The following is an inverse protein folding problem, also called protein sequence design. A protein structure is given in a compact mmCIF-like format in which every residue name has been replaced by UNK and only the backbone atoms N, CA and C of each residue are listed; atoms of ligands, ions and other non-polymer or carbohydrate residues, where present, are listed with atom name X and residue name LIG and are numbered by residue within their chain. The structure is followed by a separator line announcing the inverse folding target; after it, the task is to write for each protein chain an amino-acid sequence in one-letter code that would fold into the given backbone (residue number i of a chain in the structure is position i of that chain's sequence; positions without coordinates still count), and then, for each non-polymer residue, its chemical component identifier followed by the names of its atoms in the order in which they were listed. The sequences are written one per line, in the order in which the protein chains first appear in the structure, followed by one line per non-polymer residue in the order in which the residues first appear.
data_IF_750728062147
#
_entry.id   IF_750728062147
#
_cell.length_a   1.000
_cell.length_b   1.000
_cell.length_c   1.000
_cell.angle_alpha   90.00
_cell.angle_beta   90.00
_cell.angle_gamma   90.00
#
_symmetry.space_group_name_H-M   'P 1'
#
loop_
_entity.id
_entity.type
_entity.pdbx_description
1 polymer ?
#
# COMPACT_ATOMS: atom_id res chain seq x y z
N UNK A 1 -3.90 -22.25 -2.35
CA UNK A 1 -2.91 -22.12 -2.99
C UNK A 1 -2.54 -20.95 -2.56
N UNK A 2 -0.96 -20.38 -2.85
CA UNK A 2 -0.54 -19.64 -2.34
C UNK A 2 -0.10 -18.78 -3.12
N UNK A 3 0.33 -17.68 -2.90
CA UNK A 3 1.13 -16.72 -4.10
C UNK A 3 2.65 -16.07 -3.38
N UNK A 4 3.83 -15.89 -4.11
CA UNK A 4 4.64 -15.49 -4.20
C UNK A 4 4.45 -13.76 -3.57
N UNK A 5 5.02 -13.22 -2.58
CA UNK A 5 5.40 -12.08 -2.24
C UNK A 5 6.75 -11.42 -3.10
N UNK A 6 6.25 -9.84 -3.19
CA UNK A 6 7.43 -8.87 -4.24
C UNK A 6 8.68 -9.57 -3.49
N UNK A 7 9.53 -9.62 -4.92
CA UNK A 7 11.08 -9.73 -4.19
C UNK A 7 11.39 -8.64 -3.70
N UNK A 8 12.47 -8.66 -2.64
CA UNK A 8 12.78 -7.74 -1.96
C UNK A 8 14.35 -7.57 -1.37
N UNK A 9 15.02 -6.92 -0.82
CA UNK A 9 16.20 -6.50 -0.46
C UNK A 9 16.23 -6.53 0.69
N UNK A 10 17.01 -7.54 1.32
CA UNK A 10 17.48 -7.03 3.10
C UNK A 10 19.10 -6.76 3.37
N UNK A 11 19.03 -5.92 3.97
CA UNK A 11 20.29 -5.71 4.23
C UNK A 11 19.93 -5.22 6.02
N UNK A 12 20.95 -4.53 6.99
CA UNK A 12 21.11 -3.86 8.08
C UNK A 12 21.23 -2.24 8.67
N UNK A 13 19.94 -1.70 9.30
CA UNK A 13 20.46 -0.04 9.53
C UNK A 13 21.48 -0.14 10.55
N UNK A 14 22.79 1.00 10.40
CA UNK A 14 23.64 1.56 11.03
C UNK A 14 23.45 0.87 12.85
N UNK A 15 21.71 0.65 13.23
CA UNK A 15 21.64 0.66 14.59
C UNK A 15 21.28 -0.88 14.51
N UNK A 16 21.41 -1.85 13.84
CA UNK A 16 21.41 -3.23 13.61
C UNK A 16 20.08 -3.33 13.45
N UNK A 17 19.13 -2.62 12.89
CA UNK A 17 17.64 -2.85 12.81
C UNK A 17 17.61 -3.62 11.21
N UNK A 18 16.66 -4.33 10.84
CA UNK A 18 16.13 -5.13 9.61
C UNK A 18 16.39 -3.73 8.79
N UNK A 19 16.94 -3.59 7.74
CA UNK A 19 16.16 -2.74 6.26
C UNK A 19 15.50 -3.99 5.52
N UNK A 20 14.45 -3.63 4.93
CA UNK A 20 13.29 -4.12 4.18
C UNK A 20 12.95 -3.13 2.88
N UNK A 21 13.12 -3.34 1.55
CA UNK A 21 12.91 -2.61 0.45
C UNK A 21 12.49 -3.79 -0.56
N UNK A 22 11.41 -3.08 -1.61
CA UNK A 22 11.30 -3.99 -2.95
C UNK A 22 12.22 -3.62 -3.38
N UNK A 23 12.92 -4.75 -4.32
CA UNK A 23 13.68 -5.14 -5.51
C UNK A 23 13.45 -3.94 -6.35
N UNK A 24 14.44 -3.37 -6.89
CA UNK A 24 14.53 -1.88 -7.50
C UNK A 24 13.95 -2.67 -9.61
N UNK A 25 14.14 -4.19 -9.65
CA UNK A 25 13.75 -4.20 -11.05
C UNK A 25 11.72 -4.17 -10.90
N UNK A 26 11.54 -4.36 -9.93
CA UNK A 26 10.27 -3.99 -9.60
C UNK A 26 9.36 -2.52 -10.45
N UNK A 27 10.64 -1.45 -11.15
CA UNK A 27 10.10 -0.66 -11.43
C UNK A 27 10.01 -0.57 -12.89
N UNK A 28 10.70 -1.87 -13.38
CA UNK A 28 10.94 -1.82 -14.68
C UNK A 28 9.50 -2.82 -15.33
N UNK A 29 8.37 -3.08 -14.16
CA UNK A 29 7.10 -3.33 -14.15
C UNK A 29 5.92 -1.91 -14.51
N UNK A 30 6.03 -1.25 -14.18
CA UNK A 30 5.90 0.61 -13.96
C UNK A 30 5.00 0.74 -15.42
N UNK A 31 4.11 0.33 -15.83
CA UNK A 31 3.55 0.85 -17.14
C UNK A 31 3.92 2.29 -17.57
N UNK A 32 4.32 2.76 -19.08
CA UNK A 32 4.81 3.80 -19.33
C UNK A 32 4.74 5.19 -18.77
N UNK A 33 3.12 5.82 -17.99
CA UNK A 33 2.41 6.61 -17.75
C UNK A 33 2.12 6.31 -16.19
N UNK A 34 2.25 6.98 -14.76
CA UNK A 34 1.31 7.18 -13.75
C UNK A 34 0.09 7.16 -14.15
N UNK A 35 -0.96 6.53 -13.43
CA UNK A 35 -1.74 6.69 -13.43
C UNK A 35 -2.67 8.17 -12.02
N UNK A 36 -1.60 8.47 -11.33
CA UNK A 36 -1.90 9.22 -10.54
C UNK A 36 -0.53 10.04 -10.34
N UNK A 37 -0.23 11.15 -10.33
CA UNK A 37 0.47 11.88 -9.98
C UNK A 37 0.53 13.11 -8.73
N UNK A 38 -0.26 13.17 -7.71
CA UNK A 38 -0.86 14.08 -7.04
C UNK A 38 -2.21 13.58 -6.46
N UNK A 39 -2.57 13.90 -4.82
CA UNK A 39 -3.72 13.50 -4.41
C UNK A 39 -4.75 14.44 -5.09
N UNK A 40 -5.86 13.18 -5.75
CA UNK A 40 -7.10 13.58 -6.20
C UNK A 40 -8.37 13.12 -5.09
N UNK A 41 -9.30 13.57 -6.08
CA UNK A 41 -10.76 12.98 -5.07
C UNK A 41 -11.21 12.23 -5.16
N UNK A 42 -10.93 10.76 -6.08
CA UNK A 42 -10.94 9.85 -6.63
C UNK A 42 -10.83 9.60 -7.70
N UNK A 43 -9.70 8.46 -7.95
CA UNK A 43 -9.13 7.65 -9.10
C UNK A 43 -9.37 6.22 -8.96
N UNK A 44 -9.54 5.88 -10.33
CA UNK A 44 -10.18 4.70 -10.04
C UNK A 44 -8.39 3.54 -10.25
N UNK A 45 -8.38 2.80 -9.10
CA UNK A 45 -7.45 1.46 -9.55
C UNK A 45 -7.30 0.57 -9.88
N UNK A 46 -6.34 0.26 -10.84
CA UNK A 46 -5.68 -0.48 -11.57
C UNK A 46 -5.58 -2.39 -10.78
N UNK A 47 -5.99 -3.07 -11.32
CA UNK A 47 -5.87 -4.81 -10.87
C UNK A 47 -4.49 -5.05 -10.10
N UNK A 48 -3.10 -4.41 -10.79
CA UNK A 48 -2.01 -4.61 -9.96
C UNK A 48 -1.90 -3.13 -10.47
N UNK A 49 -0.96 -2.60 -9.04
CA UNK A 49 -0.32 -1.30 -9.11
C UNK A 49 0.87 -1.24 -8.10
N UNK A 50 1.62 -0.21 -8.15
CA UNK A 50 2.73 0.42 -7.32
C UNK A 50 2.53 1.66 -6.99
N UNK A 51 2.36 2.34 -5.56
CA UNK A 51 1.74 2.91 -5.65
C UNK A 51 2.67 3.81 -4.10
N UNK A 52 3.19 4.83 -4.54
CA UNK A 52 4.26 5.60 -3.09
C UNK A 52 3.13 6.72 -2.68
N UNK A 53 3.10 6.63 -1.17
CA UNK A 53 2.36 7.98 -0.58
C UNK A 53 3.72 8.62 0.12
N UNK A 54 3.79 9.55 -0.14
CA UNK A 54 4.19 10.50 1.15
C UNK A 54 3.81 11.47 1.97
N UNK A 55 3.74 11.35 3.30
CA UNK A 55 2.87 12.63 4.14
C UNK A 55 3.70 12.78 5.32
N UNK A 56 3.45 14.31 5.25
CA UNK A 56 4.18 14.82 6.68
C UNK A 56 3.38 15.30 8.03
N UNK A 57 2.08 15.34 7.40
CA UNK A 57 1.38 15.18 8.62
C UNK A 57 0.07 13.74 8.35
N UNK A 58 -0.90 13.22 9.51
CA UNK A 58 -1.75 12.29 9.77
C UNK A 58 -2.58 12.22 8.19
N UNK A 59 -2.62 10.85 7.51
CA UNK A 59 -3.07 11.18 6.40
C UNK A 59 -3.27 9.85 5.64
N UNK A 60 -4.94 9.92 5.61
CA UNK A 60 -5.46 8.15 5.40
C UNK A 60 -5.47 8.07 4.03
N UNK A 61 -4.87 7.26 3.68
CA UNK A 61 -5.30 6.30 1.82
C UNK A 61 -6.18 5.42 1.96
N UNK A 62 -7.32 5.47 0.89
CA UNK A 62 -8.47 4.66 0.73
C UNK A 62 -8.12 4.00 -0.57
N UNK A 63 -7.92 2.57 -0.30
CA UNK A 63 -7.89 1.98 -1.76
C UNK A 63 -9.15 1.07 -2.04
N UNK A 64 -10.10 0.86 -1.44
CA UNK A 64 -11.49 0.12 -1.60
C UNK A 64 -12.33 0.94 -0.64
N UNK A 65 -13.61 0.50 -1.34
CA UNK A 65 -14.66 1.14 -0.76
C UNK A 65 -15.97 -0.43 -1.14
N UNK A 66 -16.43 -0.60 -0.11
CA UNK A 66 -17.66 -1.89 -0.41
C UNK A 66 -18.96 -0.71 -0.34
N UNK A 67 -19.93 -1.62 -0.61
CA UNK A 67 -21.17 -1.04 -1.17
C UNK A 67 -21.81 -0.13 0.03
N UNK A 68 -21.60 -0.85 0.85
CA UNK A 68 -21.53 -0.16 2.34
C UNK A 68 -20.66 0.97 2.68
N UNK A 69 -19.94 1.74 2.08
CA UNK A 69 -19.44 2.39 1.97
C UNK A 69 -18.22 2.23 3.16
N UNK A 70 -17.59 1.41 3.27
CA UNK A 70 -16.48 0.71 4.46
C UNK A 70 -15.38 1.16 3.51
N UNK A 71 -14.19 1.30 4.13
CA UNK A 71 -13.01 1.23 3.15
C UNK A 71 -11.82 0.53 3.98
N UNK A 72 -10.71 -0.45 3.28
CA UNK A 72 -9.84 -0.64 3.14
C UNK A 72 -8.69 0.57 2.98
N UNK A 73 -8.40 0.92 4.10
CA UNK A 73 -7.57 2.10 4.81
C UNK A 73 -5.63 2.18 5.25
N UNK A 74 -5.18 2.54 4.54
CA UNK A 74 -3.50 2.90 5.15
C UNK A 74 -3.62 4.21 5.61
N UNK A 75 -3.48 4.21 6.98
CA UNK A 75 -3.19 5.67 7.95
C UNK A 75 -1.70 5.93 7.88
N UNK A 76 -1.01 7.09 7.44
CA UNK A 76 0.14 7.28 7.94
C UNK A 76 -0.23 8.09 9.25
N UNK A 77 0.50 7.97 9.77
CA UNK A 77 1.14 9.35 11.05
C UNK A 77 2.22 9.40 11.34
N UNK A 78 2.72 10.58 10.95
CA UNK A 78 4.23 10.68 11.16
C UNK A 78 4.45 10.96 12.69
N UNK A 79 3.32 11.82 13.46
CA UNK A 79 3.78 12.92 14.29
C UNK A 79 3.88 11.41 15.45
N UNK A 80 2.90 10.16 15.61
CA UNK A 80 2.87 9.01 16.27
C UNK A 80 4.00 8.22 15.56
N UNK A 81 4.61 7.96 14.47
CA UNK A 81 5.47 7.09 14.24
C UNK A 81 4.71 5.56 14.07
N UNK A 82 3.52 6.13 13.38
CA UNK A 82 3.08 5.06 12.93
C UNK A 82 2.06 4.61 11.43
N UNK A 83 1.97 3.43 11.14
CA UNK A 83 1.12 3.19 10.00
C UNK A 83 0.29 2.09 10.22
N UNK A 84 -0.84 2.34 10.06
CA UNK A 84 -1.99 1.52 10.02
C UNK A 84 -2.72 1.48 8.97
N UNK A 85 -2.84 -0.26 9.14
CA UNK A 85 -3.87 -1.36 7.68
C UNK A 85 -5.01 -1.66 8.28
N UNK A 86 -6.40 -0.59 8.03
CA UNK A 86 -7.31 -1.06 8.43
C UNK A 86 -7.99 -1.77 7.27
N UNK A 87 -8.58 -3.02 7.57
CA UNK A 87 -9.26 -3.92 6.44
C UNK A 87 -10.08 -4.76 7.78
N UNK A 88 -10.99 -4.39 8.24
CA UNK A 88 -11.81 -4.57 9.16
C UNK A 88 -13.11 -5.28 8.77
N UNK A 89 -13.64 -4.50 7.44
CA UNK A 89 -14.41 -5.29 6.44
C UNK A 89 -14.02 -6.15 5.24
N UNK A 90 -12.89 -6.20 5.11
CA UNK A 90 -12.08 -7.46 4.52
C UNK A 90 -11.10 -8.53 5.38
N UNK A 91 -11.64 -9.29 6.14
CA UNK A 91 -10.89 -9.91 7.04
C UNK A 91 -10.45 -11.37 6.71
N UNK A 92 -9.85 -11.42 7.23
CA UNK A 92 -8.92 -13.00 6.79
C UNK A 92 -9.60 -13.49 7.59
N UNK A 93 -10.08 -14.80 6.56
CA UNK A 93 -10.17 -16.47 7.23
C UNK A 93 -9.82 -17.07 7.33
N UNK A 94 -9.57 -16.71 9.31
CA UNK A 94 -8.42 -16.77 10.15
C UNK A 94 -8.95 -16.46 11.17
N UNK A 95 -7.54 -16.67 12.69
CA UNK A 95 -7.69 -16.37 14.03
C UNK A 95 -7.28 -15.14 13.80
N UNK A 96 -6.74 -14.63 13.14
CA UNK A 96 -5.83 -13.28 12.91
C UNK A 96 -6.87 -12.04 12.90
N UNK A 97 -7.80 -12.57 12.83
CA UNK A 97 -9.22 -11.84 12.68
C UNK A 97 -9.19 -10.49 12.24
N UNK A 98 -10.19 -9.38 12.18
CA UNK A 98 -10.46 -7.94 11.65
C UNK A 98 -10.28 -6.89 11.85
N UNK A 99 -9.38 -7.03 13.07
CA UNK A 99 -8.54 -5.91 13.79
C UNK A 99 -7.11 -5.16 12.62
N UNK A 100 -7.16 -3.58 13.00
CA UNK A 100 -6.36 -2.94 12.07
C UNK A 100 -5.05 -3.86 12.31
N UNK A 101 -4.01 -3.18 11.40
CA UNK A 101 -2.61 -4.03 11.75
C UNK A 101 -1.74 -2.30 11.99
N UNK A 102 -1.25 -2.26 13.57
CA UNK A 102 -0.49 -1.25 13.67
C UNK A 102 0.62 -1.22 13.39
N UNK A 103 1.86 -0.91 12.78
CA UNK A 103 3.23 -0.94 12.34
C UNK A 103 3.82 0.10 13.13
N UNK A 104 4.79 0.41 14.09
CA UNK A 104 5.70 1.26 14.73
C UNK A 104 6.94 1.39 13.94
N UNK A 105 7.26 2.53 12.67
CA UNK A 105 8.35 2.76 12.14
C UNK A 105 7.66 4.10 11.42
N UNK A 106 8.89 5.17 11.19
CA UNK A 106 8.94 6.22 10.10
C UNK A 106 7.51 6.00 9.27
N UNK A 107 6.30 6.88 9.63
CA UNK A 107 5.32 6.92 8.97
C UNK A 107 5.39 8.16 8.17
N UNK A 108 6.53 8.80 7.34
CA UNK A 108 6.28 9.85 6.16
C UNK A 108 6.11 9.50 5.11
N UNK A 109 6.67 8.05 4.59
CA UNK A 109 6.58 7.42 3.32
C UNK A 109 5.98 6.09 3.62
N UNK A 110 4.81 5.50 2.62
CA UNK A 110 4.83 4.29 2.23
C UNK A 110 4.86 3.92 0.81
N UNK A 111 5.53 2.61 0.54
CA UNK A 111 5.41 2.10 -0.50
C UNK A 111 4.31 0.68 -1.03
N UNK A 112 3.12 0.87 -1.24
CA UNK A 112 1.87 0.21 -1.32
C UNK A 112 2.36 -0.69 -2.81
N UNK A 113 2.21 -2.72 -2.80
CA UNK A 113 2.35 -3.15 -4.05
C UNK A 113 0.95 -3.54 -4.29
N UNK A 114 0.04 -3.76 -4.87
CA UNK A 114 -1.01 -4.49 -5.04
C UNK A 114 -0.95 -5.95 -6.60
N UNK A 115 -1.13 -6.86 -6.38
CA UNK A 115 -1.18 -7.92 -7.38
C UNK A 115 -2.29 -8.72 -6.93
N UNK A 116 -3.56 -8.34 -8.06
CA UNK A 116 -4.63 -9.01 -7.65
C UNK A 116 -5.44 -8.93 -6.10
N UNK A 117 -5.25 -10.16 -5.46
CA UNK A 117 -5.64 -9.78 -4.18
C UNK A 117 -3.99 -9.37 -2.71
N UNK A 118 -3.13 -10.03 -3.49
CA UNK A 118 -2.28 -9.36 -2.86
C UNK A 118 -2.19 -8.15 -2.27
N UNK A 119 -1.72 -7.45 -0.75
CA UNK A 119 -1.61 -6.38 -0.49
C UNK A 119 -0.46 -6.20 0.08
N UNK A 120 1.15 -5.47 -0.46
CA UNK A 120 2.23 -4.98 0.53
C UNK A 120 2.65 -3.87 0.41
N UNK A 121 2.87 -3.55 1.98
CA UNK A 121 3.12 -2.09 2.37
C UNK A 121 4.39 -2.44 2.60
N UNK A 122 5.40 -1.25 2.21
CA UNK A 122 6.78 -1.16 2.37
C UNK A 122 6.91 -0.29 2.91
N UNK A 123 7.26 0.32 4.36
CA UNK A 123 6.82 1.06 5.65
C UNK A 123 8.36 2.01 5.81
N UNK A 124 8.86 2.93 5.70
CA UNK A 124 9.67 3.81 5.77
C UNK A 124 11.09 2.76 6.05
N UNK A 125 11.04 2.11 5.18
CA UNK A 125 12.57 0.64 4.72
C UNK A 125 12.94 0.11 6.30
N UNK A 126 11.70 -0.21 7.04
CA UNK A 126 12.50 -0.93 8.37
C UNK A 126 10.67 -1.65 8.50
N UNK A 127 9.56 -1.74 7.87
CA UNK A 127 8.67 -2.76 8.02
C UNK A 127 8.12 -2.70 6.91
N UNK A 128 7.31 -4.22 6.85
CA UNK A 128 6.63 -5.04 5.91
C UNK A 128 5.32 -5.39 6.70
N UNK A 129 4.32 -4.80 6.20
CA UNK A 129 3.11 -6.08 6.12
C UNK A 129 2.05 -6.80 4.71
N UNK A 130 2.31 -7.93 4.52
CA UNK A 130 1.85 -8.42 3.75
C UNK A 130 0.23 -8.80 3.92
N UNK A 131 -0.60 -8.87 3.17
CA UNK A 131 -2.08 -8.82 3.63
C UNK A 131 -2.56 -9.84 2.03
N UNK A 132 -3.45 -10.39 2.02
CA UNK A 132 -4.27 -10.93 1.55
C UNK A 132 -6.11 -10.36 1.42
N UNK A 133 -6.38 -9.27 0.43
CA UNK A 133 -7.77 -9.02 -0.15
C UNK A 133 -8.65 -9.48 -1.17
N UNK A 134 -9.43 -9.83 -0.47
CA UNK A 134 -10.83 -10.35 -1.25
C UNK A 134 -11.47 -9.67 -1.87
N UNK A 135 -11.61 -9.16 -3.08
CA UNK A 135 -12.62 -8.41 -3.13
C UNK A 135 -13.91 -9.02 -3.61
N UNK A 136 -15.01 -8.42 -3.19
CA UNK A 136 -16.37 -8.49 -3.48
C UNK A 136 -16.72 -7.98 -4.85
N UNK A 137 -17.96 -8.59 -5.64
CA UNK A 137 -18.40 -7.94 -6.91
C UNK A 137 -18.48 -6.81 -7.03
N UNK A 138 -18.94 -5.95 -5.76
CA UNK A 138 -19.60 -4.69 -5.71
C UNK A 138 -18.73 -3.59 -4.75
N UNK A 139 -17.12 -4.16 -4.74
CA UNK A 139 -16.70 -3.37 -3.89
C UNK A 139 -15.75 -2.47 -5.29
N UNK A 140 -16.11 -1.35 -4.82
CA UNK A 140 -15.25 0.00 -5.69
C UNK A 140 -13.35 0.13 -5.58
N UNK A 141 -12.84 -0.44 -6.42
CA UNK A 141 -11.29 -0.33 -6.64
C UNK A 141 -10.76 0.88 -7.17
N UNK A 142 -10.64 2.10 -5.57
CA UNK A 142 -10.33 3.82 -5.92
C UNK A 142 -9.31 4.28 -4.99
N UNK A 143 -8.63 5.18 -5.25
CA UNK A 143 -7.60 5.76 -4.23
C UNK A 143 -8.30 6.98 -4.26
N UNK A 144 -8.65 7.34 -2.92
CA UNK A 144 -8.83 8.16 -2.23
C UNK A 144 -7.73 8.88 -1.08
N UNK A 145 -7.37 10.38 -0.71
CA UNK A 145 -6.34 10.30 -0.24
C UNK A 145 -7.56 11.95 0.62
N UNK A 146 -7.11 11.97 1.97
CA UNK A 146 -7.60 12.65 2.60
C UNK A 146 -6.79 12.67 4.15
N UNK A 147 -6.90 13.80 5.17
CA UNK A 147 -6.07 14.61 5.48
C UNK A 147 -4.89 15.34 5.24
N UNK A 148 -3.55 15.45 5.77
CA UNK A 148 -2.19 16.08 5.59
C UNK A 148 -2.08 17.43 4.68
N UNK A 149 -1.86 18.05 5.55
CA UNK A 149 -1.44 19.39 4.42
C UNK A 149 -0.56 19.31 3.32
N UNK A 150 0.63 18.67 3.15
CA UNK A 150 1.91 18.32 2.15
C UNK A 150 1.44 16.73 1.79
N UNK A 151 1.33 15.97 0.89
CA UNK A 151 0.92 14.87 0.48
C UNK A 151 1.33 14.76 -1.09
N UNK A 152 2.54 13.78 -1.39
CA UNK A 152 2.75 13.32 -2.69
C UNK A 152 2.05 12.37 -2.62
N UNK A 153 1.77 11.80 -4.31
CA UNK A 153 0.87 10.74 -4.32
C UNK A 153 1.24 10.15 -5.82
N UNK A 154 2.09 9.13 -6.07
CA UNK A 154 2.29 8.55 -7.47
C UNK A 154 2.43 7.15 -7.59
N UNK A 155 1.71 6.51 -8.77
CA UNK A 155 0.97 5.31 -8.97
C UNK A 155 0.90 4.68 -10.17
N UNK A 156 1.59 3.70 -10.30
CA UNK A 156 1.63 3.23 -11.18
C UNK A 156 0.87 1.64 -11.53
N UNK A 157 0.39 1.54 -12.67
CA UNK A 157 0.06 0.17 -13.50
C UNK A 157 0.97 -0.83 -13.46
N UNK A 158 1.01 -2.40 -13.17
CA UNK A 158 1.79 -3.04 -13.46
C UNK A 158 1.86 -3.81 -14.27
N UNK A 159 2.12 -3.77 -15.30
CA UNK A 159 2.25 -4.27 -16.66
C UNK A 159 3.47 -5.04 -16.81
N UNK A 160 2.87 -6.47 -17.18
CA UNK A 160 3.72 -7.43 -18.18
C UNK A 160 5.11 -6.66 -18.78
N UNK A 161 6.45 -7.07 -18.48
CA UNK A 161 7.75 -6.33 -19.44
C UNK A 161 7.16 -6.20 -20.70
N UNK A 162 7.49 -5.09 -21.35
CA UNK A 162 7.46 -4.63 -22.48
C UNK A 162 8.84 -5.27 -23.43
N UNK A 163 9.43 -6.60 -23.64
CA UNK A 163 10.69 -6.67 -24.31
C UNK A 163 11.85 -6.43 -23.00
N UNK A 164 12.72 -7.99 -23.26
CA UNK A 164 13.80 -7.98 -22.40
C UNK A 164 15.19 -7.95 -23.53
#
# INVERSE_FOLDING_TARGET
AGVLTAPREVDVHPDGSLRVVPAPELELLRAAAPFVTAPGRRTPLPPSYDLTVTASDRTTVSLLRSASGARLTVVLDPDEGTVTLDRADWPRTGPEGSAPIVVRAPADKVRILVDGSLLELFIGDRATITERIYRRPDDTAELAVSGGSEITVTGWEVVAPTDG
#
